data_IF_743474680628
#
_entry.id   IF_743474680628
#
_cell.length_a   1.000
_cell.length_b   1.000
_cell.length_c   1.000
_cell.angle_alpha   90.00
_cell.angle_beta   90.00
_cell.angle_gamma   90.00
#
_symmetry.space_group_name_H-M   'P 1'
#
loop_
_entity.id
_entity.type
_entity.pdbx_description
1 polymer ?
#
# COMPACT_ATOMS: atom_id res chain seq x y z
N UNK A 1 16.84 -10.34 7.60
CA UNK A 1 18.52 -10.29 7.66
C UNK A 1 18.91 -9.16 7.27
N UNK A 2 19.54 -8.62 7.82
CA UNK A 2 20.38 -7.25 8.28
C UNK A 2 21.89 -7.62 7.57
N UNK A 3 22.32 -6.77 6.46
CA UNK A 3 23.51 -6.83 5.93
C UNK A 3 24.54 -5.78 6.90
N UNK A 4 25.58 -6.28 7.05
CA UNK A 4 26.59 -5.83 7.78
C UNK A 4 27.14 -4.85 7.96
N UNK A 5 27.16 -4.56 6.13
CA UNK A 5 27.95 -3.62 5.73
C UNK A 5 26.96 -2.45 5.80
N UNK A 6 27.59 -1.04 6.01
CA UNK A 6 26.75 0.29 5.58
C UNK A 6 27.68 0.65 4.55
N UNK A 7 26.83 0.75 3.56
CA UNK A 7 27.09 1.40 2.12
C UNK A 7 27.36 2.66 2.09
N UNK A 8 28.11 3.13 1.55
CA UNK A 8 28.57 4.55 1.14
C UNK A 8 27.60 5.39 0.81
N UNK A 9 26.72 4.81 0.16
CA UNK A 9 25.43 5.48 -0.90
C UNK A 9 23.97 4.27 -1.22
N UNK A 10 23.22 4.51 -1.60
CA UNK A 10 22.22 3.80 -2.89
C UNK A 10 22.67 3.22 -3.69
N UNK A 11 23.74 3.93 -4.38
CA UNK A 11 24.09 3.19 -5.87
C UNK A 11 25.20 2.11 -5.20
N UNK A 12 25.60 2.17 -4.03
CA UNK A 12 26.81 1.27 -4.18
C UNK A 12 25.77 -0.22 -3.56
N UNK A 13 24.40 0.04 -2.58
CA UNK A 13 23.51 -0.95 -2.58
C UNK A 13 23.37 -1.48 -3.95
N UNK A 14 23.15 -1.14 -4.83
CA UNK A 14 22.44 -1.33 -6.45
C UNK A 14 23.45 -1.96 -7.11
N UNK A 15 24.80 -1.60 -6.62
CA UNK A 15 26.01 -2.00 -7.53
C UNK A 15 26.20 -3.89 -7.03
N UNK A 16 25.94 -3.64 -5.43
CA UNK A 16 25.93 -4.88 -4.92
C UNK A 16 25.58 -5.91 -4.94
N UNK A 17 23.99 -5.35 -5.19
CA UNK A 17 22.89 -6.20 -6.01
C UNK A 17 23.36 -6.96 -7.01
N UNK A 18 23.78 -6.02 -8.14
CA UNK A 18 23.86 -6.57 -9.20
C UNK A 18 25.22 -7.69 -9.43
N UNK A 19 26.02 -7.47 -8.59
CA UNK A 19 27.50 -8.48 -8.26
C UNK A 19 26.99 -9.70 -8.00
N UNK A 20 25.31 -9.87 -7.31
CA UNK A 20 25.00 -10.83 -6.79
C UNK A 20 24.25 -11.91 -7.83
N UNK A 21 24.54 -10.94 -8.86
CA UNK A 21 23.59 -11.46 -10.54
C UNK A 21 22.46 -10.74 -10.17
N UNK A 22 21.62 -9.69 -9.44
CA UNK A 22 20.27 -9.75 -9.78
C UNK A 22 20.66 -8.21 -11.19
N UNK A 23 19.61 -8.30 -11.91
CA UNK A 23 19.98 -7.28 -13.38
C UNK A 23 18.66 -5.89 -12.83
N UNK A 24 18.87 -4.99 -12.24
CA UNK A 24 18.45 -4.04 -11.59
C UNK A 24 18.04 -2.70 -12.65
N UNK A 25 16.93 -2.17 -13.14
CA UNK A 25 17.11 -0.94 -13.50
C UNK A 25 17.23 0.05 -12.49
N UNK A 26 17.81 1.48 -12.79
CA UNK A 26 17.73 2.35 -11.97
C UNK A 26 16.57 3.40 -12.33
N UNK A 27 15.88 2.71 -13.73
CA UNK A 27 15.35 4.30 -14.85
C UNK A 27 13.78 4.10 -13.86
N UNK A 28 12.88 5.16 -13.97
CA UNK A 28 11.94 5.20 -13.95
C UNK A 28 11.19 5.51 -14.94
N UNK A 29 10.09 4.14 -15.43
CA UNK A 29 9.64 4.46 -16.27
C UNK A 29 7.97 4.13 -15.99
N UNK A 30 7.59 5.65 -16.47
CA UNK A 30 6.22 5.91 -15.78
C UNK A 30 5.23 5.16 -16.63
N UNK A 31 3.96 5.27 -16.17
CA UNK A 31 2.91 4.43 -16.94
C UNK A 31 3.00 2.86 -16.85
N UNK A 32 3.20 2.72 -15.98
CA UNK A 32 3.53 1.07 -15.27
C UNK A 32 2.12 0.22 -16.41
N UNK A 33 2.87 -0.82 -17.09
CA UNK A 33 2.23 -1.56 -17.41
C UNK A 33 1.75 -3.12 -16.35
N UNK A 34 0.47 -3.37 -16.11
CA UNK A 34 -0.22 -4.09 -15.21
C UNK A 34 -0.57 -5.71 -16.44
N UNK A 35 -0.58 -6.83 -15.39
CA UNK A 35 -1.52 -8.22 -16.05
C UNK A 35 -2.40 -8.53 -15.32
N UNK A 36 -3.48 -8.47 -15.73
CA UNK A 36 -5.00 -9.40 -14.70
C UNK A 36 -4.40 -10.47 -14.70
N UNK A 37 -4.66 -10.86 -13.01
CA UNK A 37 -4.35 -12.30 -12.98
C UNK A 37 -5.03 -12.99 -11.67
N UNK A 38 -5.11 -14.07 -11.85
CA UNK A 38 -6.06 -14.76 -10.74
C UNK A 38 -4.44 -15.23 -9.47
N UNK A 39 -5.25 -14.08 -8.46
CA UNK A 39 -4.05 -14.37 -7.26
C UNK A 39 -4.71 -14.99 -5.81
N UNK A 40 -5.61 -15.92 -6.48
CA UNK A 40 -6.14 -16.97 -5.77
C UNK A 40 -7.63 -16.91 -5.59
N UNK A 41 -8.07 -18.40 -5.27
CA UNK A 41 -9.72 -18.79 -5.26
C UNK A 41 -10.20 -17.67 -6.21
N UNK A 42 -10.06 -17.64 -7.09
CA UNK A 42 -10.82 -16.71 -7.86
C UNK A 42 -10.88 -14.78 -8.22
N UNK A 43 -9.61 -14.97 -6.82
CA UNK A 43 -9.47 -13.01 -7.30
C UNK A 43 -8.94 -12.57 -7.86
N UNK A 44 -8.96 -11.92 -9.03
CA UNK A 44 -8.59 -11.23 -10.09
C UNK A 44 -8.03 -10.20 -9.20
N UNK A 45 -6.44 -9.83 -9.95
CA UNK A 45 -6.10 -8.36 -9.36
C UNK A 45 -5.45 -7.93 -10.88
N UNK A 46 -4.82 -6.69 -10.66
CA UNK A 46 -4.04 -5.58 -11.30
C UNK A 46 -2.47 -5.98 -11.24
N UNK A 47 -2.22 -6.68 -11.72
CA UNK A 47 -0.57 -7.17 -10.59
C UNK A 47 0.46 -5.96 -11.97
N UNK A 48 1.41 -5.69 -10.84
CA UNK A 48 2.01 -4.67 -11.36
C UNK A 48 3.13 -5.28 -12.34
N UNK A 49 3.68 -5.23 -13.47
CA UNK A 49 4.92 -5.98 -13.75
C UNK A 49 6.44 -5.59 -13.55
N UNK A 50 7.23 -6.07 -14.19
CA UNK A 50 7.21 -7.44 -14.71
C UNK A 50 7.06 -8.75 -13.06
N UNK A 51 6.14 -10.00 -13.82
CA UNK A 51 6.14 -11.06 -12.99
C UNK A 51 6.99 -11.34 -12.28
N UNK A 52 7.28 -11.71 -11.02
CA UNK A 52 8.43 -11.77 -10.24
C UNK A 52 10.01 -11.43 -10.58
N UNK A 53 9.40 -10.11 -10.19
CA UNK A 53 10.57 -9.28 -9.80
C UNK A 53 10.76 -9.38 -8.08
N UNK A 54 12.07 -8.83 -7.69
CA UNK A 54 12.26 -8.74 -6.57
C UNK A 54 10.93 -7.38 -6.00
N UNK A 55 10.61 -7.89 -4.52
CA UNK A 55 10.19 -6.71 -3.87
C UNK A 55 11.00 -5.38 -3.13
N UNK A 56 10.86 -3.98 -3.44
CA UNK A 56 11.74 -3.29 -2.58
C UNK A 56 10.58 -2.59 -1.60
N UNK A 57 11.66 -2.08 -0.56
CA UNK A 57 11.14 -0.94 0.05
C UNK A 57 12.21 0.18 0.73
N UNK A 58 11.93 1.31 0.27
CA UNK A 58 13.04 2.45 1.19
C UNK A 58 12.69 3.13 1.84
N UNK A 59 13.51 3.27 3.03
CA UNK A 59 13.33 4.15 4.44
C UNK A 59 14.21 4.84 4.74
N UNK A 60 14.33 6.29 4.98
CA UNK A 60 14.94 6.89 5.49
C UNK A 60 15.79 7.01 6.56
N UNK A 61 15.63 6.38 7.27
CA UNK A 61 16.15 5.75 8.45
C UNK A 61 15.64 4.08 8.72
N UNK A 62 16.50 3.21 8.92
CA UNK A 62 16.56 2.21 9.11
C UNK A 62 15.68 2.10 11.30
N UNK A 63 14.55 1.57 11.13
CA UNK A 63 14.00 1.16 12.41
C UNK A 63 14.22 -0.47 12.61
N UNK A 64 14.24 -0.35 14.20
CA UNK A 64 14.40 -2.04 14.57
C UNK A 64 13.48 -1.70 16.24
N UNK A 65 12.69 -2.23 16.75
CA UNK A 65 11.64 -3.37 15.39
C UNK A 65 11.06 -2.24 14.07
N UNK A 66 11.02 -3.06 12.89
CA UNK A 66 10.10 -2.21 11.50
C UNK A 66 8.64 -2.70 11.76
N UNK A 67 8.26 -2.10 12.12
CA UNK A 67 6.46 -2.45 12.90
C UNK A 67 5.55 -1.55 11.92
N UNK A 68 4.37 -2.46 11.45
CA UNK A 68 3.27 -1.33 10.49
C UNK A 68 2.79 -0.09 11.46
N UNK A 69 2.43 1.03 10.84
CA UNK A 69 1.92 2.76 11.35
C UNK A 69 1.05 2.52 12.57
N UNK A 70 0.49 1.24 12.39
CA UNK A 70 -1.36 0.88 13.13
C UNK A 70 -0.64 0.41 14.65
N UNK A 71 0.68 0.11 14.49
CA UNK A 71 1.30 -0.68 16.45
C UNK A 71 2.21 0.44 16.57
N UNK A 72 3.29 0.92 15.99
CA UNK A 72 3.60 2.20 15.70
C UNK A 72 3.72 3.14 17.11
N UNK A 73 4.08 3.63 18.15
CA UNK A 73 4.28 4.27 19.53
C UNK A 73 3.03 3.67 20.50
N UNK A 74 2.99 2.27 20.51
CA UNK A 74 1.68 1.53 21.32
C UNK A 74 0.56 1.85 21.60
N UNK A 75 -0.09 2.47 20.87
CA UNK A 75 -1.29 2.71 20.70
C UNK A 75 -2.60 2.33 21.96
N UNK A 76 -3.44 2.64 22.89
CA UNK A 76 -4.13 1.72 23.35
C UNK A 76 -5.61 1.34 22.14
N UNK A 77 -6.32 0.57 22.81
CA UNK A 77 -6.94 -0.61 22.51
C UNK A 77 -7.98 0.82 21.23
N UNK A 78 -8.76 1.78 22.56
CA UNK A 78 -9.76 2.39 21.81
C UNK A 78 -8.98 3.61 20.82
N UNK A 79 -7.91 4.05 20.64
CA UNK A 79 -6.98 4.25 19.26
C UNK A 79 -6.97 3.69 18.51
N UNK A 80 -6.85 2.40 18.79
CA UNK A 80 -6.70 1.24 17.31
C UNK A 80 -7.97 1.09 16.65
N UNK A 81 -9.09 1.37 17.48
CA UNK A 81 -10.05 1.07 17.29
C UNK A 81 -11.18 2.31 16.35
N UNK A 82 -10.50 3.13 16.46
CA UNK A 82 -10.57 4.72 15.60
C UNK A 82 -9.65 4.59 14.50
N UNK A 83 -8.40 4.03 14.63
CA UNK A 83 -7.91 3.73 13.32
C UNK A 83 -8.60 2.66 12.44
N UNK A 84 -9.10 1.95 13.04
CA UNK A 84 -10.04 0.47 12.71
C UNK A 84 -11.33 1.50 11.14
N UNK A 85 -11.91 2.15 12.10
CA UNK A 85 -13.18 3.21 12.13
C UNK A 85 -13.01 4.03 10.82
N UNK A 86 -11.58 4.57 10.86
CA UNK A 86 -11.52 5.54 9.47
C UNK A 86 -11.38 4.33 8.17
N UNK A 87 -10.40 3.18 8.73
CA UNK A 87 -10.24 2.32 7.45
C UNK A 87 -11.92 2.24 6.86
N UNK A 88 -12.82 1.32 7.64
CA UNK A 88 -14.26 1.06 7.10
C UNK A 88 -15.23 2.40 6.59
N UNK A 89 -15.16 3.58 7.15
CA UNK A 89 -15.48 4.59 6.36
C UNK A 89 -14.63 4.77 5.31
N UNK A 90 -13.44 4.90 4.94
CA UNK A 90 -12.98 4.55 3.68
C UNK A 90 -13.20 3.89 2.83
N UNK A 91 -13.28 1.95 3.09
CA UNK A 91 -14.13 0.97 2.53
C UNK A 91 -14.98 1.42 1.99
N UNK A 92 -16.37 2.16 3.03
CA UNK A 92 -17.88 2.19 2.18
C UNK A 92 -17.96 3.49 1.12
N UNK A 93 -17.22 4.57 2.10
CA UNK A 93 -17.03 5.39 0.63
C UNK A 93 -16.17 5.44 -0.90
N UNK A 94 -15.21 4.65 -1.01
CA UNK A 94 -14.43 4.16 -1.90
C UNK A 94 -15.12 3.22 -2.65
N UNK A 95 -16.28 2.25 -1.88
CA UNK A 95 -16.82 1.69 -2.87
C UNK A 95 -17.90 1.79 -3.31
N UNK A 96 -18.25 3.26 -3.08
CA UNK A 96 -19.61 3.99 -3.87
C UNK A 96 -18.69 4.25 -5.17
N UNK A 97 -17.61 4.17 -5.57
CA UNK A 97 -16.70 4.55 -6.88
C UNK A 97 -17.28 3.89 -8.01
N UNK A 98 -17.80 4.98 -9.00
CA UNK A 98 -18.51 4.05 -9.81
C UNK A 98 -17.54 2.80 -10.63
N UNK A 99 -16.06 2.82 -10.81
CA UNK A 99 -15.34 2.29 -11.63
C UNK A 99 -14.78 0.85 -10.57
N UNK A 100 -14.62 1.70 -9.06
CA UNK A 100 -14.70 0.36 -8.09
C UNK A 100 -16.37 -0.89 -8.01
N UNK A 101 -17.23 0.21 -8.12
CA UNK A 101 -18.40 -0.71 -8.31
C UNK A 101 -18.34 -1.92 -9.55
N UNK A 102 -17.98 -1.28 -10.56
CA UNK A 102 -17.90 -2.11 -11.90
C UNK A 102 -16.90 -2.85 -11.62
N UNK A 103 -15.08 -2.43 -11.39
CA UNK A 103 -14.39 -3.84 -11.25
C UNK A 103 -14.92 -4.94 -10.43
N UNK A 104 -15.47 -4.62 -9.53
CA UNK A 104 -15.70 -5.56 -8.47
C UNK A 104 -16.83 -6.66 -8.76
N UNK A 105 -17.74 -6.16 -10.14
CA UNK A 105 -18.71 -6.90 -10.68
C UNK A 105 -17.73 -7.49 -11.72
N UNK A 106 -16.73 -7.27 -12.24
CA UNK A 106 -15.58 -7.87 -13.25
C UNK A 106 -15.09 -8.80 -12.26
N UNK A 107 -15.44 -9.20 -11.27
CA UNK A 107 -14.61 -10.29 -9.73
C UNK A 107 -12.86 -9.29 -9.50
N UNK A 108 -12.97 -8.18 -9.96
CA UNK A 108 -11.47 -7.62 -9.92
C UNK A 108 -11.85 -7.15 -8.11
N UNK A 109 -10.28 -7.91 -7.16
CA UNK A 109 -10.30 -7.88 -5.82
C UNK A 109 -10.18 -6.53 -5.79
N UNK A 110 -10.45 -6.33 -4.49
CA UNK A 110 -10.49 -4.67 -3.83
C UNK A 110 -10.00 -4.50 -2.40
N UNK A 111 -8.40 -4.56 -2.67
CA UNK A 111 -7.38 -4.63 -1.13
C UNK A 111 -8.18 -3.19 -0.65
N UNK A 112 -8.99 -3.30 0.37
CA UNK A 112 -9.54 -1.72 0.54
C UNK A 112 -8.01 -1.32 1.34
N UNK A 113 -7.35 -2.24 2.65
CA UNK A 113 -6.80 -2.23 3.81
C UNK A 113 -5.19 -1.70 3.11
N UNK A 114 -4.37 -2.61 2.17
CA UNK A 114 -3.73 -2.02 1.47
C UNK A 114 -3.54 -0.73 0.79
N UNK A 115 -4.69 -0.39 -0.02
CA UNK A 115 -5.16 1.10 -0.46
C UNK A 115 -4.76 2.03 0.39
N UNK A 116 -5.73 1.95 1.94
CA UNK A 116 -5.59 2.59 2.83
C UNK A 116 -4.44 2.98 3.13
N UNK A 117 -3.72 2.21 3.15
CA UNK A 117 -2.25 2.66 3.34
C UNK A 117 -1.19 3.45 2.58
N UNK A 118 -1.45 3.23 1.17
CA UNK A 118 -0.76 4.34 -0.20
C UNK A 118 -1.87 5.38 -0.03
N UNK A 119 -2.92 5.64 0.80
CA UNK A 119 -3.66 7.00 1.31
C UNK A 119 -3.13 7.23 2.57
N UNK A 120 -2.10 6.80 2.99
CA UNK A 120 -1.77 7.24 4.74
C UNK A 120 -2.55 7.18 5.38
N UNK A 121 -3.06 6.14 5.76
CA UNK A 121 -4.09 5.67 6.72
C UNK A 121 -2.94 4.78 7.92
N UNK A 122 -3.09 4.49 9.27
CA UNK A 122 -2.58 3.68 9.64
C UNK A 122 -3.07 2.46 9.48
N UNK A 123 -2.47 1.69 9.06
CA UNK A 123 -3.11 0.18 9.05
C UNK A 123 -1.82 -0.77 9.02
N UNK A 124 -2.16 -2.07 9.64
CA UNK A 124 -1.23 -3.19 9.86
C UNK A 124 -0.25 -3.47 8.62
N UNK A 125 -0.65 -2.71 7.48
CA UNK A 125 0.15 -2.75 6.17
C UNK A 125 1.48 -2.73 6.15
N UNK A 126 2.36 -2.84 5.11
CA UNK A 126 3.43 -2.37 4.73
C UNK A 126 3.75 -1.91 3.69
N UNK A 127 4.15 -1.03 2.98
CA UNK A 127 4.47 -0.47 1.36
C UNK A 127 5.67 -0.72 0.65
N UNK A 128 5.18 -1.60 -0.05
CA UNK A 128 6.75 -2.54 -0.92
C UNK A 128 6.59 -2.28 -2.39
N UNK A 129 7.43 -2.25 -2.95
CA UNK A 129 7.42 -1.82 -4.45
C UNK A 129 7.72 -2.97 -5.57
N UNK A 130 7.52 -3.49 -6.81
CA UNK A 130 8.76 -3.79 -7.34
C UNK A 130 9.49 -3.13 -8.22
N UNK A 131 9.48 -1.85 -7.84
CA UNK A 131 10.31 -0.71 -8.76
C UNK A 131 11.02 -0.03 -7.93
N UNK A 132 12.22 -0.79 -8.14
CA UNK A 132 13.55 0.45 -7.69
C UNK A 132 13.46 1.72 -7.23
N UNK A 133 13.92 2.49 -8.79
CA UNK A 133 13.77 3.97 -8.91
C UNK A 133 12.31 4.62 -7.67
N UNK A 134 11.19 3.70 -7.22
CA UNK A 134 10.27 4.29 -6.46
C UNK A 134 10.88 3.89 -4.95
N UNK A 135 10.86 2.68 -4.67
CA UNK A 135 11.73 2.09 -3.34
C UNK A 135 12.77 3.62 -2.91
N UNK A 136 13.89 3.97 -4.13
CA UNK A 136 15.03 4.61 -3.52
C UNK A 136 14.20 6.05 -3.17
N UNK A 137 13.62 6.30 -4.05
CA UNK A 137 12.80 8.00 -3.96
C UNK A 137 12.24 7.98 -2.32
N UNK A 138 11.50 7.12 -1.85
CA UNK A 138 11.37 6.76 -0.62
C UNK A 138 12.56 6.99 0.50
N UNK A 139 13.56 5.92 0.13
CA UNK A 139 14.81 5.66 1.13
C UNK A 139 15.61 7.05 0.69
N UNK A 140 15.94 8.10 -0.04
CA UNK A 140 16.90 9.18 0.22
C UNK A 140 16.24 11.20 0.20
N UNK A 141 14.43 10.76 0.66
CA UNK A 141 13.96 11.58 0.59
C UNK A 141 12.89 11.32 2.32
N UNK A 142 12.46 12.87 2.62
CA UNK A 142 11.81 12.83 4.03
C UNK A 142 10.08 13.15 3.51
N UNK A 143 9.17 13.04 4.06
CA UNK A 143 8.17 14.29 3.77
C UNK A 143 7.89 15.15 4.88
N UNK A 144 7.47 16.27 4.50
CA UNK A 144 7.51 17.59 5.62
C UNK A 144 6.04 18.27 5.13
N UNK A 145 5.03 18.43 5.74
CA UNK A 145 3.77 19.13 5.40
C UNK A 145 3.31 18.30 4.34
N UNK A 146 3.21 16.78 3.30
CA UNK A 146 2.64 16.29 2.57
C UNK A 146 3.66 16.75 0.90
N UNK A 147 5.15 16.99 1.40
CA UNK A 147 5.27 17.27 0.19
C UNK A 147 7.45 16.86 0.32
N UNK A 148 7.55 16.38 0.00
CA UNK A 148 9.23 15.16 -0.18
C UNK A 148 10.35 16.24 -0.34
N UNK A 149 11.23 16.20 0.13
CA UNK A 149 12.73 16.74 0.37
C UNK A 149 13.69 15.68 0.33
N UNK A 150 14.95 15.86 -0.79
CA UNK A 150 15.78 14.82 -0.62
C UNK A 150 16.85 15.01 0.66
N UNK A 151 17.35 14.05 1.04
CA UNK A 151 18.21 14.36 2.57
C UNK A 151 19.44 14.76 1.75
N UNK A 152 19.63 15.64 2.16
CA UNK A 152 21.65 16.21 1.99
C UNK A 152 22.32 15.26 2.63
N UNK A 153 22.25 15.16 3.84
CA UNK A 153 22.94 14.45 5.13
C UNK A 153 22.16 13.89 6.03
N UNK A 154 22.74 13.24 6.47
CA UNK A 154 21.90 12.68 7.97
C UNK A 154 23.13 11.49 8.82
N UNK A 155 22.84 11.54 9.96
CA UNK A 155 23.63 10.76 10.86
C UNK A 155 23.08 9.31 11.11
N UNK A 156 22.06 9.05 10.84
CA UNK A 156 21.23 7.87 11.03
C UNK A 156 21.03 7.71 9.17
N UNK A 157 21.82 5.77 8.88
CA UNK A 157 21.90 5.66 8.19
C UNK A 157 20.17 5.09 7.44
N UNK A 158 20.16 5.54 5.91
CA UNK A 158 19.10 5.17 5.20
C UNK A 158 18.96 3.53 5.06
N UNK A 159 17.79 2.66 4.31
CA UNK A 159 17.56 1.32 4.10
C UNK A 159 16.98 1.12 2.84
N UNK A 160 17.44 0.61 2.04
CA UNK A 160 16.64 -0.50 1.35
C UNK A 160 16.78 -1.91 1.18
N UNK A 161 15.46 -1.75 1.30
CA UNK A 161 14.73 -3.44 1.95
C UNK A 161 14.85 -4.47 0.22
N UNK A 162 15.48 -5.89 0.42
CA UNK A 162 15.55 -6.43 -1.03
C UNK A 162 14.35 -7.73 -0.18
N UNK A 163 12.98 -7.84 -0.69
CA UNK A 163 12.40 -9.16 -0.53
C UNK A 163 12.49 -10.45 -2.03
N UNK A 164 13.45 -11.24 -1.39
CA UNK A 164 13.42 -12.74 -2.38
C UNK A 164 11.85 -12.88 -3.13
N UNK A 165 12.21 -12.88 -4.65
CA UNK A 165 11.02 -12.98 -5.43
C UNK A 165 10.31 -14.36 -5.03
N UNK A 166 11.28 -15.23 -4.55
CA UNK A 166 10.22 -15.78 -4.40
C UNK A 166 9.18 -16.47 -3.19
N UNK A 167 9.39 -15.28 -2.58
CA UNK A 167 8.38 -15.19 -1.36
C UNK A 167 7.08 -15.45 -1.86
N UNK A 168 7.22 -14.60 -3.16
CA UNK A 168 5.54 -14.33 -3.23
C UNK A 168 4.92 -15.13 -4.10
N UNK A 169 5.88 -16.52 -5.11
CA UNK A 169 5.06 -17.67 -5.16
C UNK A 169 4.92 -18.72 -4.23
N UNK A 170 5.80 -18.80 -3.28
CA UNK A 170 6.22 -20.18 -2.41
C UNK A 170 4.53 -19.99 -1.26
N UNK A 171 4.63 -21.38 -1.35
CA UNK A 171 3.19 -21.40 -0.55
C UNK A 171 3.54 -20.99 1.01
N UNK A 172 2.50 -20.23 1.98
CA UNK A 172 2.68 -20.00 3.06
C UNK A 172 2.70 -21.17 4.29
N UNK A 173 4.05 -21.80 4.82
CA UNK A 173 4.14 -22.85 5.58
C UNK A 173 4.40 -22.60 6.98
N UNK A 174 5.17 -20.88 7.31
CA UNK A 174 5.44 -20.41 8.56
C UNK A 174 5.00 -18.83 8.35
N UNK A 175 4.57 -18.82 9.92
CA UNK A 175 4.14 -16.99 10.17
C UNK A 175 4.86 -16.02 10.12
N UNK A 176 5.99 -16.28 10.05
CA UNK A 176 7.36 -15.39 9.08
C UNK A 176 7.73 -15.27 8.06
N UNK A 177 7.19 -15.91 7.15
CA UNK A 177 7.03 -15.61 5.58
C UNK A 177 6.19 -14.59 5.25
N UNK A 178 6.78 -13.36 4.09
CA UNK A 178 5.77 -12.22 4.12
C UNK A 178 4.07 -12.67 3.31
N UNK A 179 3.10 -12.33 3.87
CA UNK A 179 1.63 -11.69 3.33
C UNK A 179 1.78 -10.87 2.77
N UNK A 180 2.41 -10.92 1.21
CA UNK A 180 2.12 -10.15 0.24
C UNK A 180 1.20 -10.08 -0.38
N UNK A 181 0.74 -8.80 -0.88
CA UNK A 181 -0.80 -8.49 -1.40
C UNK A 181 -0.51 -7.59 -2.66
N UNK A 182 -0.42 -8.06 -3.93
CA UNK A 182 -0.62 -7.12 -4.77
C UNK A 182 -1.54 -5.72 -4.87
N UNK A 183 -1.05 -4.95 -4.46
CA UNK A 183 -2.35 -3.70 -5.33
C UNK A 183 -2.30 -3.30 -6.09
N UNK A 184 -1.46 -2.71 -6.69
CA UNK A 184 -1.00 -2.43 -8.06
C UNK A 184 -2.25 -1.28 -8.28
N UNK A 185 -2.73 -1.02 -9.46
CA UNK A 185 -3.41 -0.03 -9.67
C UNK A 185 -5.30 -0.90 -9.79
N UNK A 186 -5.55 -0.56 -8.37
CA UNK A 186 -7.04 -0.51 -8.20
C UNK A 186 -7.98 0.36 -8.57
N UNK A 187 -8.15 0.77 -9.64
CA UNK A 187 -8.46 1.87 -10.44
C UNK A 187 -8.00 3.91 -10.15
N UNK A 188 -6.71 3.36 -8.88
CA UNK A 188 -6.46 4.91 -8.34
C UNK A 188 -4.74 5.21 -9.48
N UNK A 189 -4.52 6.05 -9.84
CA UNK A 189 -2.99 6.50 -9.94
C UNK A 189 -2.43 6.75 -9.17
N UNK A 190 -2.15 6.88 -7.85
CA UNK A 190 -1.30 6.42 -6.73
C UNK A 190 -0.44 5.51 -6.65
N UNK A 191 -1.50 4.34 -6.33
CA UNK A 191 -0.85 2.77 -6.26
C UNK A 191 -0.14 2.30 -7.43
N UNK A 192 -1.12 2.96 -8.97
CA UNK A 192 -0.04 2.17 -9.79
C UNK A 192 0.82 2.52 -10.27
N UNK A 193 1.29 4.87 -10.30
CA UNK A 193 2.70 4.68 -10.20
C UNK A 193 3.44 4.88 -9.11
N UNK A 194 3.09 3.73 -7.99
CA UNK A 194 4.05 3.41 -7.19
C UNK A 194 4.62 2.19 -7.52
N UNK A 195 3.84 1.25 -8.15
CA UNK A 195 3.91 -0.32 -8.47
C UNK A 195 3.46 -1.19 -6.96
N UNK A 196 2.45 -0.69 -6.66
CA UNK A 196 1.73 -1.09 -4.99
C UNK A 196 2.11 -2.23 -5.22
N UNK A 197 2.48 -2.76 -3.82
CA UNK A 197 2.51 -4.29 -2.99
C UNK A 197 1.97 -3.74 -1.60
N UNK A 198 1.49 -4.53 -0.87
CA UNK A 198 1.30 -4.54 0.56
C UNK A 198 2.27 -5.44 0.92
N UNK A 199 2.74 -5.55 2.30
CA UNK A 199 2.89 -6.73 3.23
C UNK A 199 2.30 -6.73 4.59
N UNK A 200 1.60 -7.47 4.84
CA UNK A 200 0.83 -7.65 6.06
C UNK A 200 2.17 -7.99 7.19
N UNK A 201 2.10 -7.05 8.20
CA UNK A 201 2.47 -7.16 9.61
C UNK A 201 1.83 -7.04 10.87
N UNK A 202 0.27 -7.61 10.75
CA UNK A 202 -0.66 -8.81 11.37
C UNK A 202 0.07 -8.45 12.68
N UNK A 203 -0.52 -8.25 13.80
CA UNK A 203 0.24 -8.94 15.12
C UNK A 203 1.65 -8.38 15.64
N UNK A 204 1.63 -6.80 15.18
CA UNK A 204 2.85 -6.61 15.79
C UNK A 204 4.15 -7.67 15.23
N UNK A 205 4.21 -7.71 13.89
CA UNK A 205 5.34 -8.28 13.07
C UNK A 205 6.10 -8.00 12.67
N UNK A 206 7.30 -7.95 12.96
CA UNK A 206 8.81 -7.43 12.53
C UNK A 206 9.39 -7.68 11.24
N UNK A 207 9.43 -6.64 10.49
CA UNK A 207 9.10 -6.80 9.34
C UNK A 207 11.05 -7.36 8.82
N UNK A 208 11.89 -6.91 10.11
CA UNK A 208 13.44 -7.32 9.87
C UNK A 208 13.53 -8.69 9.69
N UNK A 209 12.85 -9.21 10.68
CA UNK A 209 12.72 -10.83 10.97
C UNK A 209 12.04 -11.55 10.43
N UNK A 210 11.22 -11.26 8.99
CA UNK A 210 10.59 -11.74 7.87
C UNK A 210 11.37 -12.77 7.40
N UNK A 211 11.23 -14.36 6.80
CA UNK A 211 11.86 -14.43 5.99
C UNK A 211 12.19 -14.04 4.43
N UNK A 212 13.31 -14.30 3.91
CA UNK A 212 13.40 -13.71 2.30
C UNK A 212 13.53 -12.43 2.15
N UNK A 213 13.37 -11.63 3.52
CA UNK A 213 13.63 -10.11 3.72
C UNK A 213 15.57 -10.00 3.92
N UNK A 214 15.91 -9.20 3.20
CA UNK A 214 17.51 -8.35 3.15
C UNK A 214 17.15 -6.99 3.65
N UNK A 215 17.61 -6.56 4.57
CA UNK A 215 18.04 -5.12 4.58
C UNK A 215 19.65 -4.28 4.43
N UNK A 216 19.54 -3.37 3.25
CA UNK A 216 20.93 -3.04 3.12
C UNK A 216 20.70 -1.37 3.57
N UNK A 217 21.64 -1.06 4.59
CA UNK A 217 21.74 0.39 4.89
C UNK A 217 22.61 0.80 3.99
N UNK A 218 22.57 2.34 3.98
CA UNK A 218 23.34 3.40 3.64
C UNK A 218 23.30 4.78 3.76
N UNK A 219 25.08 5.49 3.80
CA UNK A 219 24.71 6.82 4.07
C UNK A 219 23.97 7.72 2.74
N UNK A 220 23.45 8.75 3.61
CA UNK A 220 22.81 9.80 2.43
C UNK A 220 23.41 10.37 1.77
N UNK A 221 23.18 10.62 0.24
CA UNK A 221 24.63 11.67 -0.51
C UNK A 221 23.48 12.30 -1.23
N UNK A 222 24.31 13.48 -1.02
CA UNK A 222 23.24 14.96 -1.47
C UNK A 222 22.88 14.78 -2.86
N UNK A 223 24.09 14.43 -3.51
CA UNK A 223 23.92 14.11 -5.06
C UNK A 223 22.73 13.44 -5.71
N UNK A 224 23.18 12.27 -5.32
CA UNK A 224 22.50 11.19 -5.36
C UNK A 224 20.92 10.88 -4.97
N UNK A 225 20.62 11.87 -3.89
CA UNK A 225 19.12 12.07 -3.13
C UNK A 225 18.65 13.20 -4.11
N UNK A 226 19.42 14.04 -4.63
CA UNK A 226 18.61 15.21 -5.48
C UNK A 226 18.48 14.70 -6.69
N UNK A 227 19.19 14.07 -7.83
CA UNK A 227 18.91 12.96 -8.65
C UNK A 227 17.73 11.82 -9.21
N UNK A 228 17.54 11.28 -8.11
CA UNK A 228 16.34 10.41 -7.28
C UNK A 228 15.30 11.17 -7.28
N UNK A 229 15.25 12.00 -6.36
CA UNK A 229 14.14 13.15 -5.90
C UNK A 229 13.59 14.39 -7.25
N UNK A 230 14.25 14.63 -8.13
CA UNK A 230 14.15 15.32 -9.83
C UNK A 230 13.78 14.05 -11.13
N UNK A 231 14.13 12.80 -10.38
CA UNK A 231 13.76 11.96 -11.82
C UNK A 231 11.93 12.12 -11.20
N UNK A 232 11.57 11.73 -10.35
CA UNK A 232 9.70 11.90 -9.93
C UNK A 232 9.21 13.42 -9.61
N UNK A 233 9.76 14.23 -9.83
CA UNK A 233 9.16 15.67 -10.25
C UNK A 233 8.94 16.05 -8.48
N UNK A 234 10.01 16.13 -8.14
CA UNK A 234 10.02 15.99 -6.24
C UNK A 234 8.59 15.39 -5.44
N UNK A 235 8.17 14.44 -6.56
CA UNK A 235 7.39 13.52 -5.79
C UNK A 235 5.85 13.46 -6.55
N UNK A 236 5.23 14.49 -7.42
CA UNK A 236 4.26 14.59 -7.94
C UNK A 236 3.80 13.45 -9.00
N UNK A 237 5.13 12.76 -9.35
CA UNK A 237 5.05 11.72 -10.29
C UNK A 237 3.92 10.59 -9.57
N UNK A 238 4.53 10.42 -8.28
CA UNK A 238 4.35 9.28 -7.51
C UNK A 238 2.88 9.84 -6.71
N UNK A 239 2.58 11.20 -6.67
CA UNK A 239 1.30 11.24 -6.24
C UNK A 239 0.69 12.26 -6.57
N UNK A 240 0.36 11.47 -7.96
CA UNK A 240 -0.90 12.42 -8.75
C UNK A 240 -2.05 12.61 -8.17
N UNK A 241 -2.61 14.32 -8.52
CA UNK A 241 -3.53 14.55 -8.11
C UNK A 241 -4.69 13.62 -8.96
N UNK A 242 -5.77 13.26 -7.36
CA UNK A 242 -7.26 12.62 -7.87
C UNK A 242 -7.63 13.06 -6.76
N UNK A 243 -9.33 12.88 -7.53
CA UNK A 243 -10.59 13.06 -6.66
C UNK A 243 -10.44 12.45 -5.26
N UNK A 244 -9.85 11.43 -5.59
CA UNK A 244 -9.86 10.42 -4.11
C UNK A 244 -8.80 10.93 -3.17
N UNK A 245 -7.74 11.34 -3.25
CA UNK A 245 -7.00 11.56 -2.93
C UNK A 245 -7.13 12.78 -1.50
N UNK A 246 -8.02 13.60 -2.24
CA UNK A 246 -8.43 14.35 -0.86
C UNK A 246 -9.89 13.41 -0.19
N UNK A 247 -10.60 13.53 -0.60
CA UNK A 247 -11.63 12.29 0.07
C UNK A 247 -10.88 11.73 1.44
N UNK A 248 -10.16 10.62 0.87
CA UNK A 248 -9.17 9.93 1.74
C UNK A 248 -8.57 10.69 2.68
N UNK A 249 -8.18 11.79 2.41
CA UNK A 249 -7.30 12.81 3.32
C UNK A 249 -8.30 13.45 4.34
N UNK A 250 -9.05 13.49 3.94
CA UNK A 250 -10.45 14.32 4.72
C UNK A 250 -10.99 12.88 5.83
N UNK A 251 -11.30 11.83 4.74
CA UNK A 251 -11.92 11.15 6.16
C UNK A 251 -10.80 10.29 6.83
N UNK A 252 -9.47 10.56 6.65
CA UNK A 252 -8.14 9.96 7.93
C UNK A 252 -8.39 11.20 8.65
N UNK A 253 -8.66 12.54 8.61
CA UNK A 253 -8.68 13.28 9.32
C UNK A 253 -9.92 13.74 9.88
N UNK A 254 -10.97 13.40 9.83
CA UNK A 254 -12.15 12.91 10.04
C UNK A 254 -12.47 12.71 11.23
N UNK A 255 -13.49 13.10 12.73
CA UNK A 255 -13.74 12.72 13.62
C UNK A 255 -15.60 12.23 13.99
N UNK A 256 -15.71 12.59 12.67
CA UNK A 256 -17.53 12.24 12.42
C UNK A 256 -17.48 11.12 11.40
N UNK A 257 -17.77 9.72 11.51
CA UNK A 257 -18.25 8.53 10.96
C UNK A 257 -19.47 8.02 11.22
N UNK A 258 -19.80 7.32 9.81
CA UNK A 258 -21.19 6.39 9.65
C UNK A 258 -21.33 5.28 10.81
N UNK A 259 -22.42 5.20 10.89
CA UNK A 259 -23.17 3.80 11.56
C UNK A 259 -22.24 2.84 11.41
N UNK A 260 -22.59 2.44 10.16
CA UNK A 260 -22.28 1.52 9.27
C UNK A 260 -20.47 1.30 9.29
N UNK A 261 -20.13 2.30 9.61
CA UNK A 261 -18.19 1.86 9.59
C UNK A 261 -18.30 1.63 11.07
N UNK A 262 -18.56 2.03 12.16
CA UNK A 262 -18.73 2.13 13.58
C UNK A 262 -18.90 0.17 14.07
N UNK A 263 -20.51 0.09 12.94
CA UNK A 263 -20.73 -1.49 13.28
C UNK A 263 -19.85 -2.33 12.56
N UNK A 264 -19.36 -1.99 11.56
CA UNK A 264 -18.58 -3.22 11.00
C UNK A 264 -16.66 -2.99 11.63
N UNK A 265 -16.46 -1.82 12.49
CA UNK A 265 -15.11 -1.85 12.81
C UNK A 265 -15.49 -2.86 13.84
N UNK A 266 -16.14 -2.77 14.51
CA UNK A 266 -16.78 -3.47 16.09
C UNK A 266 -16.96 -5.00 15.54
N UNK A 267 -17.23 -5.28 14.77
CA UNK A 267 -17.37 -6.61 14.41
C UNK A 267 -16.14 -7.66 13.59
N UNK A 268 -15.19 -6.42 13.45
CA UNK A 268 -13.81 -6.67 12.54
C UNK A 268 -12.66 -6.67 13.83
N UNK A 269 -13.24 -5.82 14.86
CA UNK A 269 -11.78 -5.88 16.03
C UNK A 269 -12.60 -5.85 17.29
N UNK A 270 -11.69 -6.59 17.73
CA UNK A 270 -11.73 -7.65 19.54
C UNK A 270 -11.77 -6.52 20.66
N UNK A 271 -12.88 -5.92 20.73
CA UNK A 271 -13.12 -4.85 21.89
C UNK A 271 -13.79 -5.61 22.86
N UNK A 272 -12.76 -5.68 24.01
CA UNK A 272 -13.52 -6.17 25.68
C UNK A 272 -14.08 -4.99 26.01
N UNK A 273 -15.16 -4.65 25.19
CA UNK A 273 -15.76 -3.53 25.71
C UNK A 273 -17.55 -2.96 24.72
N UNK A 274 -18.50 -3.13 25.57
CA UNK A 274 -19.84 -3.15 24.89
C UNK A 274 -19.74 -1.94 23.38
N UNK A 275 -20.77 -1.88 22.61
CA UNK A 275 -21.05 -1.09 21.46
C UNK A 275 -21.58 0.77 22.42
N UNK A 276 -22.21 0.92 23.56
CA UNK A 276 -22.42 1.82 23.83
C UNK A 276 -21.42 2.38 25.08
N UNK A 277 -20.13 1.38 25.47
CA UNK A 277 -19.21 2.36 25.73
C UNK A 277 -18.54 2.54 25.50
N UNK A 278 -18.40 2.16 24.01
CA UNK A 278 -17.57 2.66 23.12
C UNK A 278 -17.70 3.94 22.47
N UNK A 279 -19.13 4.54 22.56
CA UNK A 279 -19.56 5.41 21.86
C UNK A 279 -19.55 6.72 22.89
N UNK A 280 -19.53 6.49 23.57
CA UNK A 280 -19.14 7.33 25.09
C UNK A 280 -17.76 7.70 25.24
N UNK A 281 -17.05 6.61 25.36
CA UNK A 281 -15.61 7.22 24.94
C UNK A 281 -15.14 7.87 23.61
N UNK A 282 -15.66 7.62 22.59
CA UNK A 282 -15.59 8.47 21.26
C UNK A 282 -15.70 9.17 21.35
N UNK A 283 -17.49 9.94 22.29
CA UNK A 283 -17.97 11.19 22.31
C UNK A 283 -16.94 11.96 23.32
N UNK A 284 -16.01 11.48 24.45
CA UNK A 284 -15.42 12.22 25.44
C UNK A 284 -14.23 12.14 24.41
N UNK A 285 -13.82 12.03 23.28
CA UNK A 285 -12.88 12.12 22.45
C UNK A 285 -12.87 12.67 21.59
N UNK A 286 -14.21 13.49 21.31
CA UNK A 286 -15.27 14.56 20.33
C UNK A 286 -14.68 13.88 18.94
N UNK A 287 -15.50 12.85 18.69
CA UNK A 287 -15.46 11.90 17.86
C UNK A 287 -17.29 11.75 17.85
N UNK A 288 -17.96 11.91 16.85
CA UNK A 288 -19.17 11.53 16.83
C UNK A 288 -19.98 10.49 15.45
N UNK A 289 -20.42 9.79 15.79
CA UNK A 289 -21.24 8.53 14.91
C UNK A 289 -22.30 9.13 14.38
N UNK A 290 -23.30 8.90 13.22
CA UNK A 290 -24.30 9.50 12.61
C UNK A 290 -24.41 8.60 11.78
N UNK A 291 -25.66 8.43 11.40
CA UNK A 291 -26.60 7.65 10.69
C UNK A 291 -25.95 6.99 9.21
N UNK A 292 -25.52 8.30 8.22
CA UNK A 292 -24.92 8.55 7.06
C UNK A 292 -23.41 8.74 7.05
N UNK A 293 -22.53 8.15 5.82
CA UNK A 293 -21.01 9.24 5.61
C UNK A 293 -21.61 10.85 5.53
N UNK A 294 -20.74 11.97 5.61
CA UNK A 294 -20.68 12.40 5.34
C UNK A 294 -19.90 13.38 3.98
N UNK A 295 -18.83 11.91 3.49
CA UNK A 295 -17.94 12.09 2.73
C UNK A 295 -18.42 11.35 1.54
N UNK A 296 -19.89 11.07 1.51
CA UNK A 296 -19.64 10.47 0.64
C UNK A 296 -20.09 11.44 -0.87
N UNK A 297 -20.14 10.82 -2.17
CA UNK A 297 -19.76 11.39 -3.69
C UNK A 297 -21.41 12.21 -3.43
N UNK A 298 -21.10 13.43 -4.06
CA UNK A 298 -22.18 14.77 -4.40
C UNK A 298 -22.11 13.69 -6.02
N UNK A 299 -23.50 14.66 -6.33
CA UNK A 299 -24.20 14.15 -7.66
C UNK A 299 -22.81 14.77 -8.55
N UNK A 300 -22.56 16.13 -8.16
CA UNK A 300 -21.40 16.51 -9.10
C UNK A 300 -20.00 15.62 -9.10
N UNK A 301 -19.73 14.86 -8.08
CA UNK A 301 -18.49 14.33 -7.49
C UNK A 301 -18.49 13.22 -8.64
N UNK A 302 -19.88 12.90 -8.32
CA UNK A 302 -20.20 11.53 -9.79
C UNK A 302 -20.09 12.00 -11.11
N UNK A 303 -20.96 13.17 -11.18
CA UNK A 303 -20.48 13.67 -12.89
C UNK A 303 -19.34 13.70 -13.38
N UNK A 304 -18.30 14.59 -12.41
CA UNK A 304 -16.81 14.68 -12.75
C UNK A 304 -16.50 13.20 -13.38
N UNK A 305 -16.44 12.08 -12.14
CA UNK A 305 -16.03 10.64 -11.95
C UNK A 305 -16.11 9.76 -13.34
N UNK A 306 -17.80 10.29 -13.36
CA UNK A 306 -18.05 9.12 -15.28
C UNK A 306 -17.42 10.36 -16.57
N UNK A 307 -17.57 11.42 -16.37
CA UNK A 307 -16.41 12.38 -17.63
C UNK A 307 -15.50 11.78 -17.40
N UNK A 308 -14.54 11.49 -16.51
CA UNK A 308 -13.17 11.24 -16.32
C UNK A 308 -12.79 10.03 -16.93
N UNK A 309 -14.07 8.93 -15.94
CA UNK A 309 -14.19 7.40 -16.81
C UNK A 309 -14.12 7.52 -18.36
N UNK A 310 -15.10 7.82 -18.71
CA UNK A 310 -15.83 7.98 -20.07
C UNK A 310 -14.52 8.90 -21.58
N UNK A 311 -13.52 9.42 -21.16
CA UNK A 311 -12.41 10.47 -21.81
C UNK A 311 -11.31 9.21 -21.20
N UNK A 312 -11.35 8.67 -20.97
CA UNK A 312 -10.11 7.42 -20.45
C UNK A 312 -9.39 8.27 -19.33
N UNK A 313 -9.41 9.12 -18.74
CA UNK A 313 -8.79 10.23 -18.13
C UNK A 313 -8.64 9.36 -16.43
N UNK A 314 -9.32 8.71 -16.17
CA UNK A 314 -9.38 7.65 -14.65
C UNK A 314 -8.46 6.85 -15.08
N UNK A 315 -7.84 6.13 -16.20
CA UNK A 315 -7.19 5.22 -16.24
C UNK A 315 -6.11 5.72 -17.47
N UNK A 316 -5.79 7.18 -17.46
CA UNK A 316 -4.65 7.54 -18.38
C UNK A 316 -3.12 6.72 -17.61
N UNK A 317 -2.53 6.77 -18.78
CA UNK A 317 -1.01 6.10 -18.66
C UNK A 317 -1.55 4.68 -18.06
N UNK A 318 -2.19 4.49 -17.31
CA UNK A 318 -2.34 2.72 -16.81
C UNK A 318 -2.66 1.98 -18.19
N UNK A 319 -1.97 1.16 -18.43
CA UNK A 319 -2.14 -0.29 -19.30
C UNK A 319 -2.00 -1.84 -18.65
N UNK A 320 -3.16 -2.24 -18.79
CA UNK A 320 -3.46 -3.59 -18.16
C UNK A 320 -3.75 -4.38 -19.48
N UNK A 321 -3.24 -5.47 -19.37
CA UNK A 321 -3.42 -6.45 -20.42
C UNK A 321 -3.77 -8.18 -19.24
N UNK A 322 -5.38 -8.46 -20.37
CA UNK A 322 -5.11 -10.08 -19.66
C UNK A 322 -4.66 -10.81 -20.58
N UNK A 323 -3.97 -12.04 -19.96
CA UNK A 323 -4.06 -13.29 -20.07
C UNK A 323 -5.14 -14.16 -20.40
N UNK A 324 -5.65 -15.05 -20.85
CA UNK A 324 -6.47 -15.78 -21.19
C UNK A 324 -6.40 -17.08 -19.77
N UNK A 325 -6.53 -16.80 -18.35
CA UNK A 325 -5.82 -17.79 -17.59
C UNK A 325 -7.18 -18.66 -17.71
N UNK A 326 -6.25 -19.99 -18.47
CA UNK A 326 -7.39 -21.61 -18.51
C UNK A 326 -8.06 -21.72 -17.11
N UNK A 327 -9.10 -21.54 -17.13
CA UNK A 327 -9.74 -21.71 -15.53
C UNK A 327 -10.21 -23.30 -16.20
N UNK A 328 -9.29 -24.60 -15.41
CA UNK A 328 -10.06 -25.81 -15.88
C UNK A 328 -11.79 -25.80 -15.32
N UNK A 329 -12.30 -26.20 -16.33
CA UNK A 329 -13.90 -26.66 -15.66
C UNK A 329 -13.53 -27.80 -14.40
N UNK A 330 -14.47 -27.10 -13.36
CA UNK A 330 -14.35 -28.27 -12.27
C UNK A 330 -14.16 -29.44 -12.39
N UNK A 331 -13.06 -29.84 -11.95
CA UNK A 331 -12.87 -31.69 -12.07
C UNK A 331 -14.08 -32.03 -10.79
N UNK A 332 -15.12 -32.71 -11.64
CA UNK A 332 -15.96 -33.46 -10.51
C UNK A 332 -15.49 -34.10 -9.36
N UNK A 333 -15.93 -33.75 -8.33
CA UNK A 333 -15.38 -34.14 -7.10
C UNK A 333 -15.36 -36.34 -7.19
N UNK A 334 -14.09 -36.01 -7.41
CA UNK A 334 -14.09 -38.01 -7.38
C UNK A 334 -14.27 -38.50 -6.32
N UNK A 335 -15.84 -39.20 -6.59
CA UNK A 335 -15.81 -40.04 -5.82
C UNK A 335 -15.32 -41.19 -5.73
N UNK A 336 -15.09 -41.22 -3.85
CA UNK A 336 -14.06 -42.45 -3.64
C UNK A 336 -13.14 -43.75 -4.44
N UNK A 337 -12.50 -43.81 -3.63
CA UNK A 337 -11.39 -45.38 -3.54
C UNK A 337 -10.45 -45.04 -3.21
#
# INVERSE_FOLDING_TARGET
>A
MIHDTIFENIDKVVDYLNNQGWTLTQTYIGNAPFEVIDYGNGRLVYYPLPIGAPLFRGQNEFHEPCISSFYRSQPDKLTQFIQKLRIEEFRIVTAKHPIIEEELNNGIYYDYIALAQHYEFKTEMLDVTNNLPVAAFFAVTRQINGKYFPIEKSEYPGVLYFVLPAMEFIPRLTDNQPEIHPVGWQVFKRPGEQRAFGISLSNNKDFNKMDGVLAFRFMHDKIISEQIWKMFHGGEDLFPKDIFADKAAKINKSNIFSRLAFDLAYENFNMDMTKERILNKLEERNFKIQDNSIWDYSDSDISELKELSHSGKLTEKLYATTRLCYIPDDLPASENL
#
